data_IF_197164873694
#
_entry.id   IF_197164873694
#
_cell.length_a   1.000
_cell.length_b   1.000
_cell.length_c   1.000
_cell.angle_alpha   90.00
_cell.angle_beta   90.00
_cell.angle_gamma   90.00
#
_symmetry.space_group_name_H-M   'P 1'
#
loop_
_entity.id
_entity.type
_entity.pdbx_description
1 polymer ?
#
# COMPACT_ATOMS: atom_id res chain seq x y z
N UNK A 1 11.34 14.22 28.76
CA UNK A 1 11.64 12.83 29.04
C UNK A 1 11.70 12.44 30.35
N UNK A 2 11.57 13.57 31.76
CA UNK A 2 11.87 13.60 32.99
C UNK A 2 10.13 13.20 33.82
N UNK A 3 8.94 12.54 32.72
CA UNK A 3 8.08 12.86 33.19
C UNK A 3 7.60 11.36 32.37
N UNK A 4 8.27 10.76 32.45
CA UNK A 4 7.54 8.74 32.01
C UNK A 4 7.43 8.70 30.05
N UNK A 5 7.81 9.74 29.38
CA UNK A 5 7.30 10.10 28.01
C UNK A 5 5.72 10.07 28.33
N UNK A 6 5.16 11.06 29.10
CA UNK A 6 3.55 11.08 29.12
C UNK A 6 3.01 12.33 28.22
N UNK A 7 2.57 12.44 27.30
CA UNK A 7 2.24 13.25 26.68
C UNK A 7 1.21 14.26 27.65
N UNK A 8 0.98 15.71 27.24
CA UNK A 8 0.12 16.59 27.29
C UNK A 8 -0.46 16.80 26.43
N UNK A 9 -1.87 16.84 26.58
CA UNK A 9 -3.00 17.22 25.40
C UNK A 9 -3.49 18.47 26.36
N UNK A 10 -3.58 19.26 24.97
CA UNK A 10 -4.29 20.62 25.10
C UNK A 10 -5.46 20.86 23.71
N UNK A 11 -6.67 21.73 24.52
CA UNK A 11 -7.31 21.76 23.67
C UNK A 11 -7.33 23.20 22.45
N UNK A 12 -6.75 23.26 20.93
CA UNK A 12 -6.28 24.10 20.39
C UNK A 12 -7.65 25.14 20.52
N UNK A 13 -7.20 26.44 20.81
CA UNK A 13 -8.76 27.40 20.89
C UNK A 13 -9.38 27.58 19.68
N UNK A 14 -9.21 27.45 18.52
CA UNK A 14 -9.62 27.47 17.11
C UNK A 14 -10.84 25.88 17.64
N UNK A 15 -10.64 25.47 18.51
CA UNK A 15 -11.39 24.30 18.70
C UNK A 15 -12.37 23.93 19.50
N UNK A 16 -11.92 24.85 20.89
CA UNK A 16 -12.94 24.59 22.00
C UNK A 16 -14.28 25.22 21.83
N UNK A 17 -15.08 26.07 20.98
CA UNK A 17 -16.21 26.12 20.82
C UNK A 17 -17.21 25.17 20.27
N UNK A 18 -16.28 23.99 19.51
CA UNK A 18 -16.90 22.27 18.99
C UNK A 18 -16.95 21.90 20.37
N UNK A 19 -15.56 21.74 20.43
CA UNK A 19 -15.77 20.91 21.85
C UNK A 19 -16.64 21.64 22.74
N UNK A 20 -16.84 22.35 23.12
CA UNK A 20 -18.14 22.80 23.96
C UNK A 20 -19.53 22.38 23.40
N UNK A 21 -19.83 22.75 22.27
CA UNK A 21 -20.90 22.14 21.84
C UNK A 21 -21.18 20.27 22.06
N UNK A 22 -19.50 19.68 21.44
CA UNK A 22 -19.86 18.10 22.08
C UNK A 22 -20.08 17.85 23.28
N UNK A 23 -19.99 18.50 24.39
CA UNK A 23 -20.12 18.61 25.50
C UNK A 23 -21.39 18.79 26.21
N UNK A 24 -21.68 19.61 25.74
CA UNK A 24 -23.55 20.14 25.86
C UNK A 24 -24.37 18.97 25.14
N UNK A 25 -24.27 18.75 23.90
CA UNK A 25 -24.67 17.43 22.99
C UNK A 25 -24.59 16.02 24.21
N UNK A 26 -23.42 15.70 24.15
CA UNK A 26 -23.02 14.29 25.24
C UNK A 26 -23.64 14.30 26.45
N UNK A 27 -24.18 15.50 26.92
CA UNK A 27 -24.75 15.67 28.66
C UNK A 27 -26.33 15.75 28.69
N UNK A 28 -27.18 15.86 27.65
CA UNK A 28 -28.09 15.17 27.10
C UNK A 28 -28.32 14.23 26.29
N UNK A 29 -27.88 13.49 25.86
CA UNK A 29 -27.64 12.38 25.08
C UNK A 29 -28.32 11.00 26.46
N UNK A 30 -28.24 10.04 26.75
CA UNK A 30 -29.22 8.66 27.04
C UNK A 30 -27.55 7.63 26.84
N UNK A 31 -27.50 8.00 25.72
CA UNK A 31 -26.27 6.51 25.55
C UNK A 31 -24.99 7.11 24.04
N UNK A 32 -24.01 7.44 24.32
CA UNK A 32 -22.70 7.55 23.31
C UNK A 32 -22.35 7.08 22.74
N UNK A 33 -22.42 6.58 21.20
CA UNK A 33 -21.72 5.65 20.37
C UNK A 33 -20.16 6.11 19.75
N UNK A 34 -19.26 5.74 20.47
CA UNK A 34 -18.25 6.09 19.51
C UNK A 34 -17.89 5.35 18.57
N UNK A 35 -17.88 5.11 17.06
CA UNK A 35 -18.20 4.43 16.09
C UNK A 35 -16.96 4.88 15.15
N UNK A 36 -15.56 5.03 15.88
CA UNK A 36 -14.70 5.63 14.56
C UNK A 36 -13.82 4.11 13.98
N UNK A 37 -12.92 4.30 13.18
CA UNK A 37 -12.29 2.93 12.28
C UNK A 37 -11.79 2.24 13.39
N UNK A 38 -11.84 0.41 13.28
CA UNK A 38 -11.13 -0.15 14.22
C UNK A 38 -9.70 -0.24 14.14
N UNK A 39 -8.74 0.68 13.60
CA UNK A 39 -7.31 0.82 13.90
C UNK A 39 -6.81 1.49 14.83
N UNK A 40 -5.51 1.70 15.39
CA UNK A 40 -5.27 2.23 16.73
C UNK A 40 -5.45 3.90 16.52
N UNK A 41 -5.81 4.22 15.00
CA UNK A 41 -5.71 5.83 14.95
C UNK A 41 -7.02 5.98 15.31
N UNK A 42 -8.29 5.09 15.12
CA UNK A 42 -9.65 5.22 15.48
C UNK A 42 -9.93 4.92 16.73
N UNK A 43 -9.09 3.92 17.32
CA UNK A 43 -9.26 3.68 19.17
C UNK A 43 -9.13 5.04 19.87
N UNK A 44 -7.37 5.08 19.32
CA UNK A 44 -6.97 6.66 20.23
C UNK A 44 -8.32 7.69 19.86
N UNK A 45 -8.89 7.93 19.09
CA UNK A 45 -9.85 8.94 18.90
C UNK A 45 -10.84 9.12 19.56
N UNK A 46 -11.53 7.33 19.47
CA UNK A 46 -12.37 7.13 20.46
C UNK A 46 -12.30 7.45 22.02
N UNK A 47 -10.88 7.45 22.12
CA UNK A 47 -10.58 7.54 23.88
C UNK A 47 -10.14 8.94 23.95
N UNK A 48 -9.62 9.65 22.87
CA UNK A 48 -9.48 11.61 22.93
C UNK A 48 -11.15 12.07 23.29
N UNK A 49 -12.01 11.45 23.04
CA UNK A 49 -13.46 12.25 22.54
C UNK A 49 -14.00 11.46 24.33
N UNK A 50 -13.38 10.47 24.46
CA UNK A 50 -14.25 9.83 26.00
C UNK A 50 -13.52 10.98 26.94
N UNK A 51 -12.30 10.94 27.11
CA UNK A 51 -11.65 11.80 27.74
C UNK A 51 -12.00 13.04 28.04
N UNK A 52 -12.16 13.80 27.00
CA UNK A 52 -12.44 15.10 26.61
C UNK A 52 -13.47 15.84 26.98
N UNK A 53 -14.76 14.77 26.73
CA UNK A 53 -16.19 14.73 26.83
C UNK A 53 -16.46 14.34 28.21
N UNK A 54 -15.28 13.59 29.12
CA UNK A 54 -15.55 13.41 30.26
C UNK A 54 -16.63 12.66 30.45
N UNK A 55 -17.21 11.43 29.45
CA UNK A 55 -17.37 10.21 29.44
C UNK A 55 -17.46 9.32 30.69
N UNK A 56 -18.80 8.49 31.05
CA UNK A 56 -18.69 7.45 31.70
C UNK A 56 -18.88 6.12 31.22
N UNK A 57 -18.14 5.25 31.86
CA UNK A 57 -18.31 3.70 30.65
C UNK A 57 -19.91 3.47 30.95
N UNK A 58 -20.21 3.58 31.74
CA UNK A 58 -21.76 3.09 31.35
C UNK A 58 -22.94 4.10 30.36
N UNK A 59 -22.38 4.87 29.82
CA UNK A 59 -23.12 5.69 28.85
C UNK A 59 -22.59 5.34 27.46
N UNK A 60 -21.68 4.91 27.78
CA UNK A 60 -20.71 5.37 25.90
C UNK A 60 -20.33 4.00 25.73
N UNK A 61 -20.64 3.29 24.12
CA UNK A 61 -20.09 2.55 24.07
C UNK A 61 -19.32 2.45 22.50
N UNK A 62 -18.19 1.50 22.64
CA UNK A 62 -17.52 1.42 21.05
C UNK A 62 -17.91 0.97 20.46
N UNK A 63 -18.43 0.82 19.07
CA UNK A 63 -18.95 0.03 18.23
C UNK A 63 -17.86 0.08 16.79
N UNK A 64 -17.42 -0.65 16.36
CA UNK A 64 -16.39 -1.10 15.52
C UNK A 64 -17.36 -1.68 14.24
N UNK A 65 -16.89 -0.94 12.73
CA UNK A 65 -17.37 -2.32 11.41
C UNK A 65 -16.66 -1.92 10.75
N UNK A 66 -16.21 -2.82 9.51
CA UNK A 66 -15.37 -2.89 8.28
C UNK A 66 -15.94 -1.98 7.11
N UNK A 67 -17.60 -1.83 7.01
CA UNK A 67 -17.97 -1.87 5.92
C UNK A 67 -19.17 -0.55 6.45
N UNK A 68 -19.86 0.24 5.95
CA UNK A 68 -20.28 1.08 6.15
C UNK A 68 -21.77 0.49 4.83
N UNK A 69 -22.56 -0.93 5.59
CA UNK A 69 -23.63 -1.72 5.81
C UNK A 69 -24.81 -1.52 6.48
N UNK A 70 -26.19 -1.22 5.98
CA UNK A 70 -27.11 -1.27 6.96
C UNK A 70 -26.76 -2.66 7.94
N UNK A 71 -26.72 -3.93 7.77
CA UNK A 71 -26.58 -5.32 8.41
C UNK A 71 -25.19 -5.06 8.96
N UNK A 72 -24.02 -4.40 8.81
CA UNK A 72 -22.84 -4.45 9.68
C UNK A 72 -22.78 -3.30 10.75
N UNK A 73 -23.20 -2.14 10.80
CA UNK A 73 -23.53 -1.32 11.52
C UNK A 73 -24.51 -1.48 12.67
N UNK A 74 -25.83 -2.29 11.74
CA UNK A 74 -26.99 -3.15 13.17
C UNK A 74 -26.36 -4.07 13.76
N UNK A 75 -25.65 -4.80 13.56
CA UNK A 75 -24.93 -6.05 14.06
C UNK A 75 -23.84 -5.31 14.87
N UNK A 76 -23.07 -4.13 14.91
CA UNK A 76 -22.11 -3.46 15.58
C UNK A 76 -22.58 -3.06 16.87
N UNK A 77 -24.23 -2.20 16.58
CA UNK A 77 -24.68 -1.72 17.71
C UNK A 77 -25.61 -2.81 18.47
N UNK A 78 -25.65 -3.90 18.24
CA UNK A 78 -26.03 -5.15 18.93
C UNK A 78 -24.97 -5.45 19.72
N UNK A 79 -23.54 -5.86 19.10
CA UNK A 79 -22.27 -6.07 20.21
C UNK A 79 -20.98 -5.05 20.06
N UNK A 80 -21.67 -3.82 21.13
CA UNK A 80 -20.67 -2.76 21.32
C UNK A 80 -19.59 -3.85 22.45
N UNK A 81 -18.31 -3.34 22.45
CA UNK A 81 -17.35 -3.32 22.82
C UNK A 81 -16.97 -2.00 24.24
N UNK A 82 -15.83 -2.30 24.90
CA UNK A 82 -14.49 -1.49 25.41
C UNK A 82 -14.37 -0.76 24.72
N UNK A 83 -13.28 0.32 24.87
CA UNK A 83 -12.16 1.16 24.20
C UNK A 83 -11.28 -0.17 24.59
N UNK A 84 -9.90 0.12 23.46
CA UNK A 84 -8.90 -0.55 24.05
C UNK A 84 -7.88 -0.03 23.91
N UNK A 85 -7.56 -0.47 25.27
CA UNK A 85 -6.62 0.63 26.00
C UNK A 85 -4.96 -0.11 25.29
N UNK A 86 -4.92 -1.18 24.92
CA UNK A 86 -3.55 -1.45 24.32
C UNK A 86 -3.50 -1.39 22.93
N UNK A 87 -4.56 -0.47 22.33
CA UNK A 87 -4.56 -0.05 21.07
C UNK A 87 -4.15 1.55 20.93
N UNK A 88 -4.76 2.18 21.77
CA UNK A 88 -4.42 3.59 22.37
C UNK A 88 -3.37 3.65 22.75
N UNK A 89 -2.57 2.61 23.77
CA UNK A 89 -0.93 2.97 23.47
C UNK A 89 -0.30 2.55 22.86
N UNK A 90 -0.55 1.78 21.67
CA UNK A 90 0.32 1.71 20.97
C UNK A 90 0.25 2.83 20.38
N UNK A 91 -0.73 3.57 19.70
CA UNK A 91 -0.82 4.86 19.09
C UNK A 91 0.04 5.84 20.17
N UNK A 92 -0.08 6.09 20.90
CA UNK A 92 0.22 6.68 21.74
C UNK A 92 1.62 6.88 21.63
N UNK A 93 2.56 5.28 22.08
CA UNK A 93 3.94 4.80 21.73
C UNK A 93 4.60 5.86 20.40
N UNK A 94 3.67 5.53 19.42
CA UNK A 94 3.99 5.81 18.08
C UNK A 94 3.95 7.44 17.73
N UNK A 95 3.31 8.26 18.09
CA UNK A 95 3.55 9.30 18.35
C UNK A 95 4.51 10.03 19.36
N UNK A 96 4.82 9.41 20.26
CA UNK A 96 5.82 9.87 21.17
C UNK A 96 6.99 9.42 20.14
N UNK A 97 7.45 8.18 19.89
CA UNK A 97 8.35 8.11 19.08
C UNK A 97 8.65 9.06 17.97
N UNK A 98 8.13 9.07 17.11
CA UNK A 98 7.98 10.06 16.10
C UNK A 98 8.04 11.34 15.97
N UNK A 99 7.96 11.54 17.42
CA UNK A 99 8.09 13.40 17.28
C UNK A 99 9.85 12.95 18.72
N UNK A 100 10.04 12.21 19.11
CA UNK A 100 11.41 12.13 19.47
C UNK A 100 12.25 12.11 18.36
N UNK A 101 11.99 11.04 17.74
CA UNK A 101 12.76 10.99 16.52
C UNK A 101 13.29 12.42 15.84
N UNK A 102 11.83 12.49 15.27
CA UNK A 102 12.04 13.82 14.61
C UNK A 102 12.76 15.32 15.16
N UNK A 103 12.56 15.45 16.54
CA UNK A 103 13.42 16.44 17.72
C UNK A 103 14.61 16.44 17.44
N UNK A 104 15.32 15.60 17.67
CA UNK A 104 16.41 14.72 17.92
C UNK A 104 17.68 14.49 16.97
N UNK A 105 16.52 14.23 15.53
CA UNK A 105 17.85 14.01 14.54
C UNK A 105 17.41 15.36 13.48
N UNK A 106 16.48 16.14 13.51
CA UNK A 106 16.02 16.70 12.77
C UNK A 106 17.07 18.07 12.94
N UNK A 107 17.71 18.68 14.17
CA UNK A 107 18.82 19.25 14.44
C UNK A 107 20.42 18.84 13.60
N UNK A 108 20.42 17.83 13.90
CA UNK A 108 22.24 17.56 13.33
C UNK A 108 21.55 16.93 11.74
N UNK A 109 21.00 16.72 10.95
CA UNK A 109 20.67 17.15 9.62
C UNK A 109 20.87 18.96 9.64
N UNK A 110 20.75 19.84 10.54
CA UNK A 110 20.51 21.00 10.13
C UNK A 110 21.85 21.21 10.05
N UNK A 111 22.29 20.89 11.17
CA UNK A 111 24.06 21.15 11.03
C UNK A 111 25.10 20.47 10.36
N UNK A 112 24.69 18.85 9.80
CA UNK A 112 25.67 18.67 9.30
C UNK A 112 25.34 18.42 7.37
N UNK A 113 23.91 18.72 7.62
CA UNK A 113 23.57 18.15 6.00
C UNK A 113 23.16 19.66 4.98
N UNK A 114 22.03 20.23 5.72
CA UNK A 114 21.47 20.64 5.14
C UNK A 114 20.10 21.59 6.00
N UNK A 115 19.70 22.99 6.46
CA UNK A 115 18.73 23.64 7.34
C UNK A 115 17.88 23.17 6.75
N UNK A 116 16.74 23.31 7.28
CA UNK A 116 14.87 22.76 6.90
C UNK A 116 14.78 21.12 6.35
N UNK A 117 15.75 19.91 6.56
CA UNK A 117 15.54 19.09 6.39
C UNK A 117 14.81 18.67 8.03
N UNK A 118 14.07 17.37 7.62
CA UNK A 118 13.32 16.43 8.73
C UNK A 118 13.90 15.62 8.55
N UNK A 119 13.65 14.63 9.92
CA UNK A 119 14.16 13.47 10.13
C UNK A 119 13.10 12.51 10.54
N UNK A 120 12.59 11.42 10.23
CA UNK A 120 11.11 10.79 10.54
C UNK A 120 11.44 9.05 10.00
N UNK A 121 10.54 8.24 10.53
CA UNK A 121 10.75 6.83 10.66
C UNK A 121 10.64 6.17 8.66
N UNK A 122 9.42 7.02 8.53
CA UNK A 122 8.42 6.84 7.15
C UNK A 122 9.81 7.56 6.38
N UNK A 123 9.75 8.36 6.26
CA UNK A 123 10.36 9.10 5.19
C UNK A 123 11.65 8.60 5.02
N UNK A 124 12.50 8.45 6.18
CA UNK A 124 13.80 8.01 6.15
C UNK A 124 13.78 6.44 4.91
N UNK A 125 12.78 5.48 5.80
CA UNK A 125 12.85 4.11 4.85
C UNK A 125 12.09 4.84 3.48
N UNK A 126 11.36 5.41 3.17
CA UNK A 126 11.02 5.87 1.77
C UNK A 126 12.03 6.43 1.20
N UNK A 127 12.88 6.93 1.56
CA UNK A 127 14.27 7.80 0.46
C UNK A 127 14.97 6.40 0.55
N UNK A 128 15.46 5.81 1.48
CA UNK A 128 16.31 4.35 1.44
C UNK A 128 15.69 3.66 -0.13
N UNK A 129 14.65 3.15 0.40
CA UNK A 129 13.89 2.66 -0.81
C UNK A 129 14.28 2.98 -2.26
N UNK A 130 14.29 4.42 -2.25
CA UNK A 130 14.15 5.06 -3.42
C UNK A 130 15.69 5.29 -3.91
N UNK A 131 16.72 5.80 -2.64
CA UNK A 131 18.23 5.51 -3.17
C UNK A 131 18.65 4.21 -3.45
N UNK A 132 18.28 2.86 -2.62
CA UNK A 132 18.62 1.65 -3.55
C UNK A 132 17.96 1.71 -4.75
N UNK A 133 16.62 1.93 -4.94
CA UNK A 133 16.55 0.93 -6.75
C UNK A 133 17.04 2.33 -7.80
N UNK A 134 17.14 3.64 -7.37
CA UNK A 134 18.14 4.15 -8.37
C UNK A 134 19.30 3.56 -8.12
N UNK A 135 20.27 3.16 -7.31
CA UNK A 135 21.59 2.49 -7.13
C UNK A 135 21.34 0.91 -8.51
N UNK A 136 20.46 0.57 -7.99
CA UNK A 136 20.50 -0.47 -8.69
C UNK A 136 20.36 -0.15 -10.30
N UNK A 137 19.34 0.64 -10.59
CA UNK A 137 19.05 1.47 -12.57
C UNK A 137 20.75 1.65 -12.89
N UNK A 138 20.90 2.51 -11.80
CA UNK A 138 22.56 2.86 -12.52
C UNK A 138 23.80 1.37 -12.64
N UNK A 139 23.53 0.49 -12.19
CA UNK A 139 24.25 -0.56 -12.13
C UNK A 139 23.92 -1.49 -13.21
N UNK A 140 22.57 -0.91 -13.79
CA UNK A 140 21.96 -1.74 -14.65
C UNK A 140 22.69 -2.00 -16.33
N UNK A 141 23.76 -3.02 -16.71
CA UNK A 141 23.79 -3.21 -17.74
C UNK A 141 22.78 -3.46 -18.50
N UNK A 142 22.30 -3.02 -19.92
CA UNK A 142 21.77 -3.33 -20.78
C UNK A 142 22.33 -4.77 -21.59
N UNK A 143 21.45 -5.35 -21.69
CA UNK A 143 22.33 -6.97 -22.68
C UNK A 143 21.03 -7.06 -23.39
N UNK A 144 21.33 -6.92 -24.56
CA UNK A 144 20.34 -7.32 -25.93
C UNK A 144 20.68 -8.40 -26.21
N UNK A 145 19.65 -9.26 -26.80
CA UNK A 145 19.87 -10.29 -27.46
C UNK A 145 18.68 -10.35 -28.78
N UNK A 146 19.11 -11.26 -29.16
CA UNK A 146 18.52 -11.40 -31.24
C UNK A 146 16.74 -12.63 -30.99
N UNK A 147 15.86 -12.74 -30.81
CA UNK A 147 15.44 -13.40 -30.99
C UNK A 147 15.06 -13.68 -32.59
N UNK A 148 15.15 -14.89 -32.84
CA UNK A 148 14.59 -15.55 -34.20
C UNK A 148 13.12 -16.48 -34.36
N UNK A 149 12.53 -15.82 -35.21
CA UNK A 149 11.38 -16.39 -35.34
C UNK A 149 11.02 -16.67 -36.86
N UNK A 150 10.15 -18.04 -37.38
CA UNK A 150 10.39 -18.67 -38.23
C UNK A 150 8.98 -18.57 -39.04
N UNK A 151 8.27 -18.64 -40.10
CA UNK A 151 6.62 -18.69 -40.68
C UNK A 151 6.88 -19.71 -41.74
N UNK A 152 6.56 -20.66 -41.41
CA UNK A 152 6.70 -21.71 -42.13
C UNK A 152 5.19 -22.51 -42.74
N UNK A 153 5.38 -22.67 -44.31
CA UNK A 153 4.22 -22.80 -44.84
C UNK A 153 3.95 -24.26 -44.83
N UNK A 154 2.68 -24.98 -44.60
CA UNK A 154 2.62 -25.93 -45.19
C UNK A 154 2.00 -26.39 -46.15
N UNK A 155 2.20 -27.68 -46.62
CA UNK A 155 1.50 -28.40 -48.01
C UNK A 155 -0.25 -27.63 -48.25
N UNK A 156 -0.93 -27.61 -47.31
CA UNK A 156 -2.23 -27.00 -47.21
C UNK A 156 -2.59 -25.61 -47.54
N UNK A 157 -1.74 -24.87 -47.83
CA UNK A 157 -1.31 -22.99 -47.26
C UNK A 157 -1.58 -22.33 -45.85
N UNK A 158 -1.67 -23.55 -44.66
CA UNK A 158 -1.43 -23.12 -43.53
C UNK A 158 -0.14 -22.90 -42.88
N UNK A 159 -0.17 -21.87 -42.13
CA UNK A 159 1.09 -21.50 -41.75
C UNK A 159 1.13 -22.23 -40.21
N UNK A 160 2.48 -22.02 -40.06
CA UNK A 160 2.91 -22.18 -38.36
C UNK A 160 4.30 -21.03 -38.18
N UNK A 161 3.42 -20.43 -37.03
CA UNK A 161 5.19 -19.73 -36.57
C UNK A 161 5.64 -20.27 -35.41
N UNK A 162 6.79 -20.43 -35.53
CA UNK A 162 7.41 -21.29 -34.25
C UNK A 162 8.57 -20.02 -34.01
N UNK A 163 9.48 -20.25 -32.85
CA UNK A 163 10.41 -19.45 -32.21
C UNK A 163 11.70 -20.17 -31.51
N UNK A 164 12.84 -19.80 -32.36
CA UNK A 164 14.00 -20.65 -32.22
C UNK A 164 14.43 -20.84 -30.81
N UNK A 165 14.63 -21.66 -29.70
CA UNK A 165 14.30 -21.64 -28.20
C UNK A 165 15.93 -21.06 -28.15
N UNK A 166 17.00 -21.14 -28.62
CA UNK A 166 18.13 -20.08 -28.50
C UNK A 166 18.32 -18.77 -28.64
N UNK A 167 18.65 -17.46 -27.96
CA UNK A 167 18.47 -16.63 -28.44
C UNK A 167 20.23 -16.34 -28.60
N UNK A 168 20.56 -15.20 -29.31
CA UNK A 168 21.73 -14.70 -29.90
C UNK A 168 21.87 -13.30 -28.99
N UNK A 169 23.86 -13.26 -28.61
CA UNK A 169 23.79 -12.07 -27.79
C UNK A 169 24.17 -10.91 -28.94
N UNK A 170 24.61 -11.29 -30.24
CA UNK A 170 25.55 -10.17 -31.24
C UNK A 170 24.39 -10.61 -32.92
N UNK A 171 24.24 -9.54 -33.36
CA UNK A 171 24.16 -9.90 -34.71
C UNK A 171 24.33 -11.09 -35.60
N UNK A 172 25.86 -10.98 -35.65
CA UNK A 172 26.47 -11.52 -36.65
C UNK A 172 26.02 -13.41 -36.64
N UNK A 173 26.42 -13.90 -35.29
CA UNK A 173 25.58 -14.65 -34.92
C UNK A 173 24.63 -15.22 -35.80
N UNK A 174 23.34 -14.22 -35.17
CA UNK A 174 21.95 -14.07 -35.50
C UNK A 174 21.69 -14.37 -37.06
N UNK A 175 22.79 -13.52 -37.61
CA UNK A 175 22.58 -13.56 -39.12
C UNK A 175 23.41 -14.81 -39.86
N UNK A 176 24.85 -15.01 -39.37
CA UNK A 176 25.11 -16.31 -39.85
C UNK A 176 24.11 -17.67 -39.60
N UNK A 177 23.23 -17.70 -38.36
CA UNK A 177 21.98 -19.04 -38.34
C UNK A 177 21.02 -18.51 -39.21
N UNK A 178 20.67 -17.33 -39.81
CA UNK A 178 19.94 -17.11 -40.59
C UNK A 178 20.18 -17.50 -42.04
N UNK A 179 21.30 -17.74 -42.84
CA UNK A 179 22.08 -17.74 -43.23
C UNK A 179 21.79 -19.42 -44.18
N UNK A 180 22.58 -20.09 -42.97
CA UNK A 180 22.30 -21.71 -43.02
C UNK A 180 20.38 -22.04 -42.95
N UNK A 181 20.22 -21.06 -42.64
CA UNK A 181 18.47 -21.42 -42.69
C UNK A 181 17.69 -21.49 -44.20
N UNK A 182 18.20 -20.81 -44.74
CA UNK A 182 17.88 -20.36 -46.21
C UNK A 182 17.81 -21.44 -46.94
N UNK A 183 18.45 -22.53 -46.99
CA UNK A 183 18.88 -23.93 -48.22
C UNK A 183 18.16 -25.29 -47.09
N UNK A 184 18.10 -24.98 -45.74
CA UNK A 184 17.74 -25.86 -44.74
C UNK A 184 16.24 -26.68 -44.95
N UNK A 185 16.32 -28.35 -44.76
CA UNK A 185 15.09 -28.39 -45.33
C UNK A 185 13.81 -28.75 -43.18
N UNK A 186 13.39 -28.11 -43.10
CA UNK A 186 12.55 -28.56 -41.63
C UNK A 186 11.64 -29.62 -41.69
N UNK A 187 11.13 -30.47 -40.68
CA UNK A 187 10.87 -31.12 -40.44
C UNK A 187 10.09 -30.77 -39.05
N UNK A 188 8.83 -31.33 -38.68
CA UNK A 188 8.52 -31.72 -37.67
C UNK A 188 8.78 -33.09 -36.54
N UNK A 189 9.60 -32.42 -35.82
CA UNK A 189 10.17 -33.47 -35.14
C UNK A 189 9.61 -34.03 -33.56
N UNK A 190 9.07 -33.43 -32.89
CA UNK A 190 7.99 -34.01 -31.91
C UNK A 190 6.81 -33.14 -32.04
N UNK A 191 5.73 -33.84 -31.57
CA UNK A 191 4.31 -32.91 -30.95
C UNK A 191 4.06 -33.51 -29.67
N UNK A 192 4.15 -32.45 -28.44
CA UNK A 192 3.48 -32.68 -27.31
C UNK A 192 2.44 -32.11 -27.06
N UNK A 193 1.30 -32.87 -26.50
CA UNK A 193 -0.12 -32.28 -26.00
C UNK A 193 0.02 -32.41 -24.34
N UNK A 194 0.27 -31.38 -23.84
CA UNK A 194 0.46 -30.73 -22.53
C UNK A 194 -1.43 -30.74 -21.73
N UNK A 195 -1.75 -30.92 -20.97
CA UNK A 195 -3.22 -30.18 -20.21
C UNK A 195 -3.15 -29.00 -19.52
N UNK A 196 -3.48 -28.15 -20.22
CA UNK A 196 -3.29 -27.05 -19.73
C UNK A 196 -4.62 -26.14 -18.85
N UNK A 197 -4.57 -25.81 -17.51
CA UNK A 197 -5.50 -25.10 -16.56
C UNK A 197 -5.46 -23.65 -16.48
N UNK A 198 -6.20 -22.76 -16.84
CA UNK A 198 -6.16 -21.47 -16.79
C UNK A 198 -6.98 -21.05 -15.22
N UNK A 199 -6.29 -20.62 -14.07
CA UNK A 199 -7.56 -20.03 -13.11
C UNK A 199 -7.67 -18.64 -13.49
N UNK A 200 -9.02 -18.47 -13.07
CA UNK A 200 -9.22 -17.08 -12.97
C UNK A 200 -8.14 -16.32 -12.33
N UNK A 201 -7.96 -14.96 -12.16
CA UNK A 201 -7.25 -14.08 -10.99
C UNK A 201 -8.27 -14.03 -9.79
N UNK A 202 -6.92 -13.69 -8.88
CA UNK A 202 -8.05 -13.59 -7.87
C UNK A 202 -8.70 -11.95 -7.63
N UNK A 203 -9.13 -11.93 -6.90
CA UNK A 203 -10.16 -10.29 -6.61
C UNK A 203 -9.44 -9.52 -6.43
N UNK A 204 -9.65 -8.63 -7.08
CA UNK A 204 -8.49 -7.48 -6.79
C UNK A 204 -8.84 -6.96 -5.00
N UNK A 205 -7.62 -6.60 -5.08
CA UNK A 205 -7.52 -5.67 -3.43
C UNK A 205 -7.17 -4.18 -4.00
N UNK A 206 -7.68 -3.11 -3.26
CA UNK A 206 -7.55 -1.92 -3.60
C UNK A 206 -6.36 -1.50 -3.70
N UNK A 207 -5.23 -1.75 -3.54
CA UNK A 207 -3.83 -1.62 -4.49
C UNK A 207 -3.57 -2.07 -6.13
N UNK A 208 -4.41 -3.49 -6.04
CA UNK A 208 -4.32 -4.15 -7.09
C UNK A 208 -5.33 -3.28 -8.23
N UNK A 209 -5.78 -2.38 -7.69
CA UNK A 209 -7.29 -2.54 -8.42
C UNK A 209 -6.74 -0.98 -8.97
N UNK A 210 -6.28 -0.17 -8.04
CA UNK A 210 -5.38 0.92 -8.61
C UNK A 210 -4.05 0.89 -9.46
N UNK A 211 -3.35 0.07 -9.54
CA UNK A 211 -2.33 -0.20 -10.32
C UNK A 211 -3.12 -0.81 -10.95
N UNK A 212 -3.70 -1.88 -11.80
CA UNK A 212 -4.82 -2.17 -12.68
C UNK A 212 -5.31 -0.84 -13.87
N UNK A 213 -6.30 -0.07 -13.28
CA UNK A 213 -7.00 1.06 -13.50
C UNK A 213 -5.76 2.52 -14.25
N UNK A 214 -4.55 2.68 -13.08
CA UNK A 214 -3.98 3.44 -13.53
C UNK A 214 -3.04 2.72 -15.09
N UNK A 215 -2.95 1.51 -14.98
CA UNK A 215 -2.28 0.69 -16.02
C UNK A 215 -3.16 0.84 -17.43
N UNK A 216 -3.93 0.53 -17.09
CA UNK A 216 -4.90 0.30 -17.92
C UNK A 216 -6.09 1.13 -18.57
N UNK A 217 -6.12 2.00 -17.87
CA UNK A 217 -7.37 3.46 -18.11
C UNK A 217 -6.44 4.68 -17.54
N UNK A 218 -5.27 4.62 -17.16
CA UNK A 218 -4.67 6.09 -17.03
C UNK A 218 -5.63 7.02 -15.82
N UNK A 219 -6.40 6.35 -14.88
CA UNK A 219 -6.91 6.50 -13.62
C UNK A 219 -5.85 6.82 -12.81
N UNK A 220 -5.88 8.29 -12.04
CA UNK A 220 -5.26 7.96 -10.90
C UNK A 220 -5.98 7.26 -10.01
N UNK A 221 -5.53 7.81 -8.17
CA UNK A 221 -5.89 6.48 -7.71
C UNK A 221 -6.80 6.93 -6.84
N UNK A 222 -7.33 8.48 -6.96
CA UNK A 222 -8.90 9.37 -6.08
C UNK A 222 -9.81 8.82 -7.23
N UNK A 223 -9.55 8.92 -8.94
CA UNK A 223 -10.42 8.83 -9.58
C UNK A 223 -10.69 6.96 -9.42
N UNK A 224 -9.93 6.20 -9.48
CA UNK A 224 -10.07 4.53 -9.03
C UNK A 224 -11.02 4.52 -7.75
N UNK A 225 -10.59 5.11 -6.65
CA UNK A 225 -11.33 5.07 -5.01
C UNK A 225 -12.86 5.68 -5.32
#
# INVERSE_FOLDING_TARGET
>A
FEHNYQPKYIIPSDKKERVDNLKKEAKAAETIWLASDEDREGEAIAWHLYEVLGLKEKDCKRIVFHEITKPAILNAIKNPRNIDINLVNAQQARRVLDRIVGFELSPILWRKIKPSLSAGRVQSVAVRLIVEREREIQQFNEESSYRITGIFKLLNGKEISAELDKRFSNKEEAEAFLEKCKNATFTVGNIEKKPSKRTPAAPFTTSTLQQEAARKLGFSVSQTM
#
